data_IF_208212920656
#
_entry.id   IF_208212920656
#
_cell.length_a   1.000
_cell.length_b   1.000
_cell.length_c   1.000
_cell.angle_alpha   90.00
_cell.angle_beta   90.00
_cell.angle_gamma   90.00
#
_symmetry.space_group_name_H-M   'P 1'
#
loop_
_entity.id
_entity.type
_entity.pdbx_description
1 polymer ?
#
# COMPACT_ATOMS: atom_id res chain seq x y z
N UNK A 1 -54.56 -28.19 -12.61
CA UNK A 1 -53.21 -28.87 -12.30
C UNK A 1 -51.90 -27.58 -12.23
N UNK A 2 -52.39 -27.22 -11.16
CA UNK A 2 -51.21 -25.98 -10.84
C UNK A 2 -49.85 -26.39 -11.05
N UNK A 3 -49.13 -26.33 -11.52
CA UNK A 3 -47.16 -26.22 -10.85
C UNK A 3 -46.97 -25.60 -9.88
N UNK A 4 -46.64 -25.82 -8.88
CA UNK A 4 -45.70 -25.95 -7.92
C UNK A 4 -43.97 -25.28 -8.49
N UNK A 5 -44.11 -23.37 -8.26
CA UNK A 5 -42.59 -23.40 -8.41
C UNK A 5 -41.53 -23.79 -8.09
N UNK A 6 -40.58 -24.23 -7.93
CA UNK A 6 -39.74 -25.15 -7.20
C UNK A 6 -38.79 -23.68 -5.85
N UNK A 7 -38.97 -24.26 -4.84
CA UNK A 7 -38.83 -23.27 -3.40
C UNK A 7 -37.17 -22.78 -3.89
N UNK A 8 -37.10 -21.49 -4.12
CA UNK A 8 -35.66 -21.12 -4.16
C UNK A 8 -35.10 -21.20 -2.85
N UNK A 9 -33.83 -21.53 -2.81
CA UNK A 9 -32.97 -22.91 -1.97
C UNK A 9 -32.23 -20.92 -1.10
N UNK A 10 -32.65 -20.70 0.43
CA UNK A 10 -32.67 -20.16 0.83
C UNK A 10 -31.08 -19.77 0.98
N UNK A 11 -30.12 -18.80 0.49
CA UNK A 11 -28.85 -18.48 0.85
C UNK A 11 -28.44 -18.32 2.31
N UNK A 12 -28.85 -17.85 2.87
CA UNK A 12 -28.76 -17.44 4.29
C UNK A 12 -28.46 -18.69 4.91
N UNK A 13 -29.27 -20.44 4.92
CA UNK A 13 -28.60 -21.46 5.42
C UNK A 13 -27.03 -22.12 5.03
N UNK A 14 -26.37 -21.59 4.13
CA UNK A 14 -24.64 -21.84 4.11
C UNK A 14 -24.11 -21.06 4.33
N UNK A 15 -24.29 -19.87 4.96
CA UNK A 15 -23.51 -18.77 5.61
C UNK A 15 -23.16 -18.79 7.41
N UNK A 16 -23.96 -19.69 7.79
CA UNK A 16 -23.87 -19.58 9.49
C UNK A 16 -22.33 -20.60 10.33
N UNK A 17 -22.58 -21.83 9.27
CA UNK A 17 -21.46 -22.34 9.42
C UNK A 17 -19.91 -21.95 9.04
N UNK A 18 -19.63 -21.29 7.44
CA UNK A 18 -18.67 -20.78 6.97
C UNK A 18 -18.08 -19.64 8.43
N UNK A 19 -19.00 -19.03 8.43
CA UNK A 19 -18.46 -17.45 9.88
C UNK A 19 -18.25 -18.27 11.21
N UNK A 20 -18.67 -19.11 11.27
CA UNK A 20 -17.84 -20.15 12.65
C UNK A 20 -16.81 -20.67 12.17
N UNK A 21 -16.17 -21.62 11.41
CA UNK A 21 -14.88 -21.55 10.08
C UNK A 21 -14.38 -20.36 10.58
N UNK A 22 -14.59 -19.38 9.90
CA UNK A 22 -14.13 -18.11 9.80
C UNK A 22 -12.95 -18.01 11.08
N UNK A 23 -14.45 -17.55 12.01
CA UNK A 23 -13.30 -17.18 13.27
C UNK A 23 -12.06 -17.91 13.55
N UNK A 24 -12.11 -19.23 13.48
CA UNK A 24 -10.97 -20.33 13.84
C UNK A 24 -9.98 -20.00 13.02
N UNK A 25 -9.64 -20.30 11.68
CA UNK A 25 -9.40 -20.58 10.65
C UNK A 25 -8.41 -19.26 10.50
N UNK A 26 -9.05 -17.80 10.94
CA UNK A 26 -8.34 -16.70 10.51
C UNK A 26 -7.06 -16.40 11.52
N UNK A 27 -7.21 -16.52 12.86
CA UNK A 27 -6.30 -16.82 13.53
C UNK A 27 -5.44 -17.50 13.75
N UNK A 28 -5.39 -19.09 13.35
CA UNK A 28 -4.56 -20.10 13.08
C UNK A 28 -3.88 -19.68 12.21
N UNK A 29 -4.21 -19.14 10.87
CA UNK A 29 -3.39 -18.77 9.79
C UNK A 29 -2.95 -17.58 9.97
N UNK A 30 -3.09 -16.27 10.68
CA UNK A 30 -2.93 -15.42 10.71
C UNK A 30 -1.39 -15.71 12.01
N UNK A 31 -1.27 -16.48 12.86
CA UNK A 31 -0.43 -17.18 13.68
C UNK A 31 1.09 -18.28 12.92
N UNK A 32 -0.05 -19.04 11.90
CA UNK A 32 0.91 -19.54 11.15
C UNK A 32 1.95 -18.95 9.97
N UNK A 33 1.27 -17.78 9.82
CA UNK A 33 2.08 -16.38 8.89
C UNK A 33 3.52 -16.08 9.69
N UNK A 34 3.49 -15.98 10.78
CA UNK A 34 4.32 -15.43 12.25
C UNK A 34 5.56 -16.45 11.94
N UNK A 35 5.39 -17.85 11.38
CA UNK A 35 6.58 -18.70 11.09
C UNK A 35 7.82 -18.48 10.24
N UNK A 36 9.04 -19.14 10.71
CA UNK A 36 10.32 -18.76 9.67
C UNK A 36 10.21 -18.92 8.20
N UNK A 37 9.59 -20.04 8.18
CA UNK A 37 9.57 -20.29 6.75
C UNK A 37 8.17 -20.02 5.72
N UNK A 38 7.33 -19.11 6.29
CA UNK A 38 6.28 -18.49 5.55
C UNK A 38 6.75 -17.35 4.57
N UNK A 39 6.35 -17.24 3.63
CA UNK A 39 6.76 -15.91 2.90
C UNK A 39 6.31 -14.94 3.21
N UNK A 40 6.34 -13.80 2.98
CA UNK A 40 5.41 -12.69 2.78
C UNK A 40 4.14 -12.81 1.78
N UNK A 41 4.76 -13.07 0.81
CA UNK A 41 4.22 -13.41 -0.47
C UNK A 41 2.73 -14.39 -0.14
N UNK A 42 3.31 -15.65 0.32
CA UNK A 42 2.47 -17.19 0.68
C UNK A 42 1.39 -16.38 1.91
N UNK A 43 1.71 -15.73 2.58
CA UNK A 43 0.88 -15.08 3.60
C UNK A 43 -0.44 -14.20 3.28
N UNK A 44 0.42 -13.36 2.08
CA UNK A 44 -1.21 -12.26 1.32
C UNK A 44 -1.81 -13.48 0.66
N UNK A 45 -1.34 -14.59 0.14
CA UNK A 45 -2.25 -15.49 -0.59
C UNK A 45 -2.83 -16.31 0.51
N UNK A 46 -2.47 -16.26 1.14
CA UNK A 46 -3.27 -17.29 2.20
C UNK A 46 -4.61 -16.27 2.76
N UNK A 47 -4.12 -15.11 2.95
CA UNK A 47 -4.95 -14.15 3.27
C UNK A 47 -6.38 -13.66 2.26
N UNK A 48 -6.18 -13.92 0.95
CA UNK A 48 -6.96 -13.71 -0.30
C UNK A 48 -7.62 -14.88 -0.23
N UNK A 49 -6.94 -15.90 -0.13
CA UNK A 49 -7.51 -17.40 -0.50
C UNK A 49 -9.18 -17.46 0.49
N UNK A 50 -8.33 -17.26 2.40
CA UNK A 50 -9.32 -17.48 3.20
C UNK A 50 -10.28 -15.96 3.11
N UNK A 51 -10.04 -14.96 2.43
CA UNK A 51 -10.94 -13.82 2.55
C UNK A 51 -12.18 -14.49 1.28
N UNK A 52 -11.67 -14.78 0.40
CA UNK A 52 -12.21 -15.17 -0.66
C UNK A 52 -13.61 -16.78 -0.46
N UNK A 53 -12.84 -17.64 0.26
CA UNK A 53 -13.67 -18.80 0.38
C UNK A 53 -14.96 -18.84 1.72
N UNK A 54 -13.88 -18.37 2.84
CA UNK A 54 -14.84 -18.15 4.16
C UNK A 54 -14.62 -16.77 4.32
N UNK A 55 -14.66 -15.79 3.63
CA UNK A 55 -14.72 -14.89 4.24
C UNK A 55 -14.24 -14.11 5.28
N UNK A 56 -13.86 -12.48 5.50
CA UNK A 56 -13.25 -12.22 6.64
C UNK A 56 -14.63 -11.67 7.96
N UNK A 57 -14.51 -12.76 8.85
CA UNK A 57 -15.38 -12.07 10.00
C UNK A 57 -15.28 -10.98 10.80
N UNK A 58 -14.10 -10.16 10.76
CA UNK A 58 -14.15 -9.24 11.37
C UNK A 58 -12.65 -7.85 10.44
N UNK A 59 -13.91 -7.14 9.65
CA UNK A 59 -13.20 -6.96 8.29
C UNK A 59 -12.61 -5.32 8.90
N UNK A 60 -13.48 -4.64 10.33
CA UNK A 60 -12.24 -3.28 10.48
C UNK A 60 -11.62 -3.88 11.04
N UNK A 61 -11.70 -4.50 12.61
CA UNK A 61 -10.08 -5.33 13.16
C UNK A 61 -9.48 -5.29 12.83
N UNK A 62 -9.51 -6.76 11.34
CA UNK A 62 -8.46 -6.36 10.61
C UNK A 62 -7.87 -5.71 9.90
N UNK A 63 -8.54 -4.94 9.62
CA UNK A 63 -7.71 -3.30 8.76
C UNK A 63 -7.03 -2.49 9.89
N UNK A 64 -7.72 -2.61 11.54
CA UNK A 64 -6.98 -1.73 12.31
C UNK A 64 -5.76 -2.48 12.54
N UNK A 65 -5.62 -3.73 12.77
CA UNK A 65 -4.68 -4.46 13.09
C UNK A 65 -3.73 -4.34 11.99
N UNK A 66 -3.36 -4.95 10.87
CA UNK A 66 -3.01 -4.62 9.82
C UNK A 66 -2.23 -3.06 9.72
N UNK A 67 -3.35 -2.04 10.11
CA UNK A 67 -2.35 -0.88 9.82
C UNK A 67 -1.49 -0.49 10.99
N UNK A 68 -1.53 -1.07 12.39
CA UNK A 68 -0.76 -1.06 13.45
C UNK A 68 0.22 -1.82 13.25
N UNK A 69 0.23 -2.90 12.84
CA UNK A 69 1.40 -4.61 12.59
C UNK A 69 2.12 -3.88 11.85
N UNK A 70 1.73 -3.19 10.25
CA UNK A 70 2.68 -2.64 9.16
C UNK A 70 3.37 -1.37 10.05
N UNK A 71 2.73 -0.42 10.81
CA UNK A 71 3.73 0.59 11.37
C UNK A 71 4.85 0.33 12.53
N UNK A 72 4.56 -0.85 12.85
CA UNK A 72 5.57 -2.04 14.29
C UNK A 72 6.59 -2.27 12.93
N UNK A 73 6.04 -3.25 11.90
CA UNK A 73 7.01 -3.76 11.08
C UNK A 73 8.18 -2.71 10.40
N UNK A 74 7.92 -1.67 9.99
CA UNK A 74 8.53 -0.56 9.53
C UNK A 74 9.26 -0.46 10.62
N UNK A 75 8.89 0.64 11.63
CA UNK A 75 9.88 1.00 12.66
C UNK A 75 11.00 -0.19 12.67
N UNK A 76 10.35 -1.10 13.34
CA UNK A 76 11.02 -2.38 13.60
C UNK A 76 12.55 -2.78 12.54
N UNK A 77 12.10 -2.58 11.04
CA UNK A 77 12.94 -2.73 10.26
C UNK A 77 13.97 -2.00 10.47
N UNK A 78 14.15 -0.38 10.74
CA UNK A 78 15.50 0.23 11.21
C UNK A 78 15.95 -0.05 12.03
N UNK A 79 16.43 -1.07 12.78
CA UNK A 79 17.12 -1.49 13.72
C UNK A 79 17.91 -2.63 12.66
N UNK A 80 17.57 -2.90 11.52
CA UNK A 80 18.41 -3.75 10.37
C UNK A 80 19.25 -2.79 9.92
N UNK A 81 18.92 -1.40 9.72
CA UNK A 81 19.31 -0.66 8.42
C UNK A 81 20.83 0.27 8.94
N UNK A 82 21.09 0.69 8.26
CA UNK A 82 22.85 1.58 8.09
C UNK A 82 21.80 2.71 7.83
N UNK A 83 21.66 3.92 9.03
CA UNK A 83 21.26 5.47 8.35
C UNK A 83 22.26 6.08 7.35
N UNK A 84 23.24 5.81 7.11
CA UNK A 84 24.28 6.40 5.96
C UNK A 84 23.40 6.19 4.70
N UNK A 85 22.89 4.78 4.72
CA UNK A 85 22.12 3.93 3.36
C UNK A 85 20.53 4.98 3.05
N UNK A 86 19.92 5.20 4.73
CA UNK A 86 18.59 5.82 4.63
C UNK A 86 18.83 7.41 4.38
N UNK A 87 19.93 8.02 4.49
CA UNK A 87 20.21 9.20 4.33
C UNK A 87 20.80 9.39 2.64
N UNK A 88 21.53 8.78 2.29
CA UNK A 88 21.26 8.81 0.96
C UNK A 88 20.33 8.39 -0.15
N UNK A 89 19.91 7.03 -0.20
CA UNK A 89 18.46 6.73 -0.60
C UNK A 89 17.75 7.57 -0.44
N UNK A 90 17.07 8.59 0.76
CA UNK A 90 16.12 9.43 1.06
C UNK A 90 16.62 10.40 0.62
N UNK A 91 17.61 11.64 0.61
CA UNK A 91 18.31 12.38 -0.12
C UNK A 91 18.00 12.48 -1.61
N UNK A 92 18.62 11.78 -1.87
CA UNK A 92 18.53 11.40 -3.75
C UNK A 92 17.94 11.42 -4.76
N UNK A 93 16.77 10.57 -3.83
CA UNK A 93 15.35 10.03 -3.96
C UNK A 93 14.13 11.24 -4.23
N UNK A 94 14.49 12.43 -2.99
CA UNK A 94 13.61 13.76 -3.28
C UNK A 94 13.03 13.84 -4.56
N UNK A 95 14.43 14.17 -5.61
CA UNK A 95 14.19 14.70 -6.94
C UNK A 95 13.51 13.58 -7.65
N UNK A 96 13.67 12.33 -8.00
CA UNK A 96 12.75 11.67 -8.83
C UNK A 96 10.85 11.42 -8.34
N UNK A 97 11.76 11.58 -6.99
CA UNK A 97 10.47 11.37 -6.09
C UNK A 97 9.37 12.76 -6.61
N UNK A 98 9.75 13.57 -6.76
CA UNK A 98 9.28 15.01 -6.94
C UNK A 98 8.44 15.18 -8.28
N UNK A 99 9.49 14.70 -9.28
CA UNK A 99 9.11 13.90 -10.79
C UNK A 99 8.14 13.40 -10.82
N UNK A 100 8.27 12.20 -10.38
CA UNK A 100 7.13 11.16 -10.26
C UNK A 100 6.21 11.11 -10.13
N UNK A 101 5.85 11.87 -8.54
CA UNK A 101 4.87 12.59 -8.12
C UNK A 101 3.65 13.33 -9.57
N UNK A 102 4.51 14.64 -9.91
CA UNK A 102 4.10 15.37 -10.42
C UNK A 102 3.76 15.16 -11.64
N UNK A 103 4.15 13.69 -12.44
CA UNK A 103 3.95 13.03 -13.49
C UNK A 103 2.70 12.28 -13.06
N UNK A 104 2.74 11.91 -12.06
CA UNK A 104 1.81 10.65 -11.68
C UNK A 104 0.17 12.07 -11.74
N UNK A 105 0.25 13.03 -11.04
CA UNK A 105 -1.09 14.15 -10.80
C UNK A 105 -1.54 14.79 -12.37
N UNK A 106 -0.52 14.81 -12.88
CA UNK A 106 -0.84 15.29 -14.50
C UNK A 106 -1.57 13.69 -15.49
N UNK A 107 -0.75 12.50 -15.31
CA UNK A 107 -1.48 12.29 -16.08
C UNK A 107 -2.05 10.92 -16.03
N UNK A 108 -2.82 10.85 -14.26
CA UNK A 108 -4.16 10.36 -13.82
C UNK A 108 -4.99 11.37 -13.73
N UNK A 109 -4.67 12.99 -13.65
CA UNK A 109 -6.21 13.65 -13.99
C UNK A 109 -6.61 13.63 -15.22
N UNK A 110 -5.61 13.32 -16.78
CA UNK A 110 -5.51 13.83 -17.89
C UNK A 110 -6.49 12.62 -18.40
N UNK A 111 -6.05 10.83 -17.62
CA UNK A 111 -6.82 9.87 -17.86
C UNK A 111 -7.93 9.52 -17.11
N UNK A 112 -8.50 9.97 -15.80
CA UNK A 112 -9.69 10.07 -15.50
C UNK A 112 -10.56 11.16 -15.74
N UNK A 113 -10.31 11.72 -16.69
CA UNK A 113 -11.08 12.85 -17.08
C UNK A 113 -11.41 12.19 -19.17
N UNK A 114 -10.13 11.48 -19.60
CA UNK A 114 -10.28 10.41 -20.69
C UNK A 114 -11.70 9.31 -20.87
N UNK A 115 -10.99 8.73 -19.08
CA UNK A 115 -12.32 7.38 -18.90
C UNK A 115 -13.64 8.33 -18.21
N UNK A 116 -13.61 9.36 -18.47
CA UNK A 116 -15.08 9.64 -17.56
C UNK A 116 -14.90 9.15 -16.10
N UNK A 117 -13.86 8.90 -15.38
CA UNK A 117 -14.00 8.93 -14.16
C UNK A 117 -14.41 9.82 -12.87
N UNK A 118 -15.11 9.70 -12.22
CA UNK A 118 -15.90 10.63 -11.42
C UNK A 118 -14.55 11.28 -10.36
N UNK A 119 -14.82 12.58 -10.75
CA UNK A 119 -13.62 13.66 -9.82
C UNK A 119 -12.91 13.46 -9.09
N UNK A 120 -13.71 12.76 -7.93
CA UNK A 120 -13.24 12.57 -6.26
C UNK A 120 -12.17 11.38 -6.61
N UNK A 121 -13.03 10.02 -6.86
CA UNK A 121 -12.86 8.85 -7.77
C UNK A 121 -10.97 8.85 -8.11
N UNK A 122 -11.09 9.77 -9.29
CA UNK A 122 -9.84 10.01 -10.34
C UNK A 122 -8.87 10.51 -9.19
N UNK A 123 -9.20 10.99 -8.78
CA UNK A 123 -7.90 12.21 -7.29
C UNK A 123 -7.34 11.70 -6.90
N UNK A 124 -8.44 10.69 -6.21
CA UNK A 124 -7.83 9.66 -4.60
C UNK A 124 -7.35 8.37 -5.39
N UNK A 125 -7.33 7.98 -6.54
CA UNK A 125 -6.74 6.66 -7.35
C UNK A 125 -5.42 7.56 -7.36
N UNK A 126 -5.55 8.53 -8.14
CA UNK A 126 -4.10 9.18 -8.99
C UNK A 126 -3.11 9.67 -7.88
N UNK A 127 -3.30 10.05 -6.36
CA UNK A 127 -2.82 10.65 -5.79
C UNK A 127 -2.14 9.03 -4.77
N UNK A 128 -3.08 8.54 -4.47
CA UNK A 128 -3.02 7.06 -4.16
C UNK A 128 -1.72 6.34 -5.10
N UNK A 129 -2.03 6.05 -6.44
CA UNK A 129 -0.67 5.97 -7.16
C UNK A 129 0.59 6.22 -7.25
N UNK A 130 0.68 7.88 -7.26
CA UNK A 130 1.54 8.84 -7.10
C UNK A 130 2.41 8.59 -5.44
N UNK A 131 1.56 8.32 -4.62
CA UNK A 131 2.72 8.56 -3.53
C UNK A 131 2.82 7.30 -2.57
N UNK A 132 1.42 6.64 -1.53
CA UNK A 132 1.73 5.98 -1.11
C UNK A 132 1.05 4.68 -0.62
N UNK A 133 -0.20 5.07 -1.70
CA UNK A 133 -1.68 3.87 -1.94
C UNK A 133 -2.49 4.46 -0.53
N UNK A 134 -2.64 3.46 0.02
CA UNK A 134 -4.22 3.69 0.99
C UNK A 134 -4.20 5.17 2.11
N UNK A 135 -2.58 5.31 2.56
CA UNK A 135 -2.60 6.40 3.44
C UNK A 135 -2.45 7.98 2.80
N UNK A 136 -1.93 8.06 1.12
CA UNK A 136 -2.03 9.01 0.97
C UNK A 136 -4.24 9.77 0.30
N UNK A 137 -4.38 8.41 0.06
CA UNK A 137 -5.69 8.15 0.20
C UNK A 137 -6.71 8.71 1.44
N UNK A 138 -6.09 7.98 2.48
CA UNK A 138 -6.58 8.50 3.60
C UNK A 138 -6.69 9.63 4.26
N UNK A 139 -5.27 10.28 3.89
CA UNK A 139 -5.23 12.11 3.93
C UNK A 139 -5.70 13.00 3.20
N UNK A 140 -5.99 12.60 1.76
CA UNK A 140 -6.41 13.61 0.51
C UNK A 140 -8.12 13.15 0.98
N UNK A 141 -9.07 12.32 1.35
CA UNK A 141 -9.99 11.96 1.21
C UNK A 141 -11.14 12.85 1.94
N UNK A 142 -10.21 13.19 3.49
CA UNK A 142 -11.00 14.53 4.45
C UNK A 142 -10.64 15.86 3.84
N UNK A 143 -9.31 16.28 3.34
CA UNK A 143 -9.11 17.59 2.61
C UNK A 143 -10.20 17.23 1.59
N UNK A 144 -10.50 17.02 0.69
CA UNK A 144 -11.74 17.00 -0.19
C UNK A 144 -13.23 16.96 -0.03
N UNK A 145 -13.35 16.40 1.19
CA UNK A 145 -14.69 15.84 1.66
C UNK A 145 -15.10 14.61 0.38
N UNK A 146 -14.20 13.89 0.25
CA UNK A 146 -14.86 12.72 -0.48
C UNK A 146 -15.86 11.58 0.00
N UNK A 147 -16.64 11.76 -0.89
CA UNK A 147 -17.63 10.27 -0.41
C UNK A 147 -17.19 8.65 0.08
N UNK A 148 -17.57 8.16 1.19
CA UNK A 148 -17.34 6.85 1.44
C UNK A 148 -17.33 5.99 -0.10
N UNK A 149 -17.78 6.25 -0.57
CA UNK A 149 -18.18 5.25 -2.11
C UNK A 149 -16.81 5.48 -2.92
N UNK A 150 -16.17 6.81 -3.44
CA UNK A 150 -15.19 6.70 -3.69
C UNK A 150 -13.54 6.68 -3.25
N UNK A 151 -13.99 6.75 -2.10
CA UNK A 151 -12.68 6.23 -0.61
C UNK A 151 -12.67 4.50 -1.35
N UNK A 152 -13.46 4.45 -0.88
CA UNK A 152 -13.59 2.47 -1.32
C UNK A 152 -12.92 2.13 -2.08
N UNK A 153 -13.91 2.94 -3.30
CA UNK A 153 -13.19 2.20 -4.86
C UNK A 153 -11.86 2.55 -4.95
N UNK A 154 -11.58 3.78 -4.56
CA UNK A 154 -9.99 4.23 -4.71
C UNK A 154 -8.90 3.05 -3.97
N UNK A 155 -9.19 3.01 -3.26
CA UNK A 155 -8.52 1.68 -1.69
C UNK A 155 -8.55 0.42 -2.71
N UNK A 156 -9.83 -0.09 -2.73
CA UNK A 156 -9.98 -1.61 -3.51
C UNK A 156 -8.82 -1.53 -4.68
N UNK A 157 -8.96 -0.59 -5.71
CA UNK A 157 -8.36 -0.47 -6.82
C UNK A 157 -7.09 -0.71 -6.59
N UNK A 158 -6.33 0.07 -5.66
CA UNK A 158 -4.67 0.40 -5.29
C UNK A 158 -4.46 -1.17 -4.39
N UNK A 159 -5.36 -1.02 -3.57
CA UNK A 159 -4.65 -2.95 -2.89
C UNK A 159 -4.95 -3.52 -4.09
N UNK A 160 -5.93 -4.06 -4.60
CA UNK A 160 -5.78 -5.17 -5.92
C UNK A 160 -4.30 -5.07 -6.76
N UNK A 161 -3.86 -3.71 -7.30
CA UNK A 161 -2.60 -3.66 -7.90
C UNK A 161 -1.53 -3.97 -7.12
N UNK A 162 -2.18 -3.32 -5.95
CA UNK A 162 -0.20 -4.16 -4.90
C UNK A 162 -0.40 -5.83 -4.75
N UNK A 163 -1.96 -6.07 -4.60
CA UNK A 163 -1.66 -7.61 -4.47
C UNK A 163 -0.90 -8.45 -5.70
N UNK A 164 -1.22 -7.72 -6.66
CA UNK A 164 -0.83 -8.50 -8.05
C UNK A 164 1.08 -7.88 -8.29
N UNK A 165 1.19 -6.50 -7.99
CA UNK A 165 2.47 -5.86 -7.85
C UNK A 165 3.78 -6.52 -6.91
N UNK A 166 3.25 -7.41 -5.73
CA UNK A 166 4.00 -8.39 -4.65
C UNK A 166 4.76 -9.73 -5.57
N UNK A 167 3.72 -10.09 -6.42
CA UNK A 167 4.62 -11.10 -7.49
C UNK A 167 5.06 -10.75 -8.66
N UNK A 168 4.54 -10.07 -9.64
CA UNK A 168 4.87 -9.71 -10.81
C UNK A 168 5.94 -9.17 -10.16
N UNK A 169 6.60 -7.67 -9.64
CA UNK A 169 7.60 -7.15 -9.74
C UNK A 169 8.82 -8.33 -9.39
N UNK A 170 8.91 -8.69 -8.36
CA UNK A 170 9.99 -10.06 -8.10
C UNK A 170 10.49 -10.53 -9.59
N UNK A 171 8.93 -11.28 -10.01
CA UNK A 171 9.56 -12.09 -11.54
C UNK A 171 10.41 -11.74 -11.97
N UNK A 172 9.43 -10.38 -12.61
CA UNK A 172 9.98 -8.96 -13.77
C UNK A 172 11.79 -9.15 -13.39
N UNK A 173 12.12 -8.79 -12.34
CA UNK A 173 13.52 -7.90 -11.82
C UNK A 173 14.39 -9.29 -11.92
N UNK A 174 14.17 -10.22 -11.68
CA UNK A 174 14.62 -11.37 -11.56
C UNK A 174 14.83 -11.73 -13.38
N UNK A 175 13.53 -11.71 -14.28
CA UNK A 175 13.47 -11.98 -15.72
C UNK A 175 14.78 -11.20 -16.25
N UNK A 176 14.61 -9.68 -15.90
CA UNK A 176 15.44 -8.57 -16.14
C UNK A 176 17.08 -8.31 -16.15
N UNK A 177 17.06 -9.65 -14.44
CA UNK A 177 18.53 -9.67 -13.85
C UNK A 177 18.98 -8.49 -12.83
N UNK A 178 17.53 -7.53 -12.73
CA UNK A 178 18.10 -5.86 -11.97
C UNK A 178 18.82 -6.55 -10.87
N UNK A 179 19.67 -5.90 -10.72
CA UNK A 179 20.67 -5.45 -9.37
C UNK A 179 19.92 -5.59 -8.69
N UNK A 180 20.19 -5.37 -6.78
CA UNK A 180 19.38 -5.41 -6.04
C UNK A 180 18.84 -3.89 -5.26
N UNK A 181 19.94 -3.06 -5.74
CA UNK A 181 19.59 -1.34 -5.56
C UNK A 181 18.68 -1.37 -6.80
N UNK A 182 18.62 -1.18 -7.61
CA UNK A 182 17.80 -0.86 -8.83
C UNK A 182 16.32 -1.57 -8.87
N UNK A 183 16.51 -3.00 -8.17
CA UNK A 183 14.70 -3.15 -7.77
C UNK A 183 14.28 -2.81 -6.76
N UNK A 184 15.16 -2.98 -6.00
CA UNK A 184 14.86 -1.67 -4.52
C UNK A 184 13.85 -0.57 -4.53
N UNK A 185 14.74 0.36 -5.85
CA UNK A 185 14.27 1.93 -6.24
C UNK A 185 12.98 1.69 -7.18
N UNK A 186 13.12 0.58 -8.23
CA UNK A 186 12.33 0.51 -8.71
C UNK A 186 10.91 -0.19 -8.40
N UNK A 187 10.58 -0.97 -7.29
CA UNK A 187 9.73 -1.40 -6.21
C UNK A 187 9.12 0.48 -5.23
N UNK A 188 10.17 1.04 -4.85
CA UNK A 188 10.02 1.89 -3.86
C UNK A 188 9.40 2.73 -5.09
N UNK A 189 9.42 2.64 -6.59
CA UNK A 189 9.13 4.18 -7.61
C UNK A 189 7.49 3.89 -8.36
N UNK A 190 7.32 2.53 -8.41
CA UNK A 190 6.54 1.63 -9.06
C UNK A 190 5.41 1.08 -8.30
N UNK A 191 5.58 0.44 -6.88
CA UNK A 191 4.60 -0.27 -6.34
C UNK A 191 4.11 0.79 -5.49
N UNK A 192 2.58 0.68 -5.35
CA UNK A 192 1.80 2.01 -4.77
C UNK A 192 2.13 1.89 -2.87
N UNK A 193 2.06 0.85 -2.22
CA UNK A 193 1.45 0.91 -1.35
C UNK A 193 3.03 0.90 -0.35
N UNK A 194 3.06 0.77 0.69
CA UNK A 194 4.69 0.61 1.25
C UNK A 194 4.91 -1.26 1.77
N UNK A 195 3.36 -1.59 2.41
CA UNK A 195 3.71 -3.12 2.54
C UNK A 195 3.96 -3.94 1.19
N UNK A 196 3.41 -3.70 0.34
CA UNK A 196 3.73 -4.55 -1.17
C UNK A 196 4.90 -4.33 -1.39
N UNK A 197 5.40 -2.84 -1.69
CA UNK A 197 6.63 -2.96 -1.60
C UNK A 197 7.99 -3.39 -0.59
N UNK A 198 7.77 -3.47 0.93
CA UNK A 198 8.42 -3.96 1.37
C UNK A 198 8.92 -5.74 1.39
N UNK A 199 7.15 -5.83 1.30
CA UNK A 199 7.07 -7.26 0.73
C UNK A 199 7.66 -7.96 -0.33
N UNK A 200 7.48 -7.06 -1.81
CA UNK A 200 8.63 -7.69 -2.53
C UNK A 200 9.89 -7.49 -2.35
N UNK A 201 10.40 -6.00 -2.17
CA UNK A 201 11.85 -6.01 -1.69
C UNK A 201 12.40 -7.49 -1.35
N UNK A 202 11.77 -7.89 0.15
CA UNK A 202 12.22 -8.74 0.90
C UNK A 202 11.93 -10.09 0.43
N UNK A 203 11.71 -10.63 -0.76
CA UNK A 203 11.75 -12.08 -1.27
C UNK A 203 12.77 -11.42 -2.25
N UNK A 204 13.31 -10.58 -3.16
CA UNK A 204 14.43 -10.22 -3.70
C UNK A 204 16.00 -9.87 -3.19
N UNK A 205 15.99 -9.39 -1.94
CA UNK A 205 16.98 -9.40 -1.44
C UNK A 205 17.50 -8.33 -0.15
N UNK A 206 17.87 -8.96 1.10
CA UNK A 206 18.24 -7.62 1.84
C UNK A 206 18.53 -6.22 1.70
N UNK A 207 19.23 -5.48 0.72
CA UNK A 207 19.39 -4.76 0.26
C UNK A 207 18.46 -3.81 -0.51
N UNK A 208 17.90 -4.84 -1.38
CA UNK A 208 16.50 -4.40 -2.24
C UNK A 208 15.65 -3.45 -0.73
N UNK A 209 15.71 -4.84 -0.10
CA UNK A 209 14.87 -3.81 1.06
C UNK A 209 14.62 -2.77 1.59
N UNK A 210 16.48 -2.73 1.94
CA UNK A 210 17.15 -1.50 2.40
C UNK A 210 16.83 -0.19 1.42
N UNK A 211 17.07 -0.41 0.29
CA UNK A 211 16.83 0.59 -0.43
C UNK A 211 15.20 1.00 -0.94
N UNK A 212 14.27 0.17 -1.16
CA UNK A 212 12.78 0.20 -1.52
C UNK A 212 12.31 0.84 -0.16
N UNK A 213 12.33 0.04 1.20
CA UNK A 213 11.92 0.78 2.33
C UNK A 213 12.77 2.33 2.47
N UNK A 214 13.72 2.71 2.27
CA UNK A 214 14.24 4.27 2.47
C UNK A 214 13.96 4.94 1.55
N UNK A 215 13.57 4.51 -0.02
CA UNK A 215 12.60 5.08 -1.00
C UNK A 215 11.58 5.36 -0.78
N UNK A 216 10.68 4.38 -0.28
CA UNK A 216 9.25 4.37 -0.20
C UNK A 216 9.20 4.94 0.57
N UNK A 217 10.12 5.31 1.96
CA UNK A 217 9.69 6.39 3.12
C UNK A 217 9.64 7.84 2.95
N UNK A 218 10.93 8.16 2.07
CA UNK A 218 11.30 9.61 1.55
C UNK A 218 10.07 9.59 0.46
N UNK A 219 9.23 9.22 -0.20
CA UNK A 219 8.31 9.12 -0.92
C UNK A 219 7.20 9.55 -0.20
N UNK A 220 6.77 8.74 0.72
CA UNK A 220 5.71 9.05 2.14
C UNK A 220 5.84 10.24 2.54
N UNK A 221 6.73 10.90 2.93
CA UNK A 221 6.43 12.60 3.69
C UNK A 221 6.53 13.34 2.57
N UNK A 222 6.07 13.60 0.68
CA UNK A 222 5.18 14.08 -0.12
C UNK A 222 3.70 14.03 0.35
N UNK A 223 3.34 13.10 1.18
CA UNK A 223 1.86 13.37 1.90
C UNK A 223 1.40 14.41 2.13
N UNK A 224 2.00 15.21 3.00
CA UNK A 224 1.98 16.54 3.87
C UNK A 224 1.89 17.68 2.90
N UNK A 225 2.97 18.28 1.82
CA UNK A 225 3.01 19.11 1.09
C UNK A 225 1.67 18.68 -0.08
N UNK A 226 1.76 18.01 -0.99
CA UNK A 226 0.72 17.48 -1.76
C UNK A 226 -0.45 17.20 -1.27
N UNK A 227 -1.31 16.73 0.00
CA UNK A 227 -2.51 17.16 0.86
C UNK A 227 -2.96 18.11 0.86
N UNK A 228 -1.88 19.06 1.50
CA UNK A 228 -2.05 20.55 1.40
C UNK A 228 -1.82 21.55 0.16
N UNK A 229 -1.18 21.13 -0.70
CA UNK A 229 -1.48 21.58 -2.12
C UNK A 229 -3.13 21.54 -2.56
N UNK A 230 -3.58 20.37 -2.21
CA UNK A 230 -4.74 19.84 -2.79
C UNK A 230 -6.16 20.42 -2.49
N UNK A 231 -5.37 20.09 -0.89
CA UNK A 231 -6.90 21.25 -0.18
C UNK A 231 -7.11 22.59 -0.34
N UNK A 232 -5.58 23.55 -0.64
CA UNK A 232 -6.02 24.58 -0.76
C UNK A 232 -6.49 24.95 -2.23
N UNK A 233 -5.94 23.76 -3.44
CA UNK A 233 -6.81 24.63 -5.04
C UNK A 233 -8.00 24.28 -4.59
N UNK A 234 -8.68 23.62 -3.82
CA UNK A 234 -10.27 22.83 -3.37
C UNK A 234 -11.06 23.81 -2.63
N UNK A 235 -10.00 24.53 -1.74
CA UNK A 235 -10.59 25.67 -1.28
C UNK A 235 -11.14 26.64 -2.24
N UNK A 236 -9.97 26.82 -3.17
CA UNK A 236 -10.32 28.15 -4.00
C UNK A 236 -11.42 28.33 -4.98
N UNK A 237 -11.77 26.89 -5.12
CA UNK A 237 -12.20 26.36 -6.27
C UNK A 237 -14.02 26.13 -5.98
N UNK A 238 -13.49 25.73 -4.25
CA UNK A 238 -15.20 25.83 -3.38
C UNK A 238 -15.75 27.28 -3.12
N UNK A 239 -14.80 27.83 -2.87
CA UNK A 239 -15.54 29.28 -1.77
C UNK A 239 -15.42 30.56 -2.78
N UNK A 240 -15.61 30.21 -4.28
CA UNK A 240 -16.57 30.88 -5.33
C UNK A 240 -18.21 30.39 -5.30
N UNK A 241 -18.66 29.44 -4.54
CA UNK A 241 -19.52 28.60 -4.33
C UNK A 241 -20.81 28.80 -2.93
N UNK A 242 -19.76 29.03 -1.45
CA UNK A 242 -20.09 28.72 -0.58
C UNK A 242 -19.17 29.34 0.52
N UNK A 243 -19.20 29.79 1.66
CA UNK A 243 -18.13 30.08 2.59
C UNK A 243 -19.30 29.91 3.78
N UNK A 244 -18.81 28.29 4.32
CA UNK A 244 -19.57 28.12 5.74
C UNK A 244 -18.39 27.16 6.51
N UNK A 245 -17.58 27.39 6.97
CA UNK A 245 -16.02 27.00 7.64
C UNK A 245 -16.52 25.18 8.09
N UNK A 246 -15.25 25.01 7.76
CA UNK A 246 -14.75 24.06 9.20
C UNK A 246 -13.46 23.68 8.52
N UNK A 247 -12.75 24.25 9.12
CA UNK A 247 -10.98 23.85 8.84
C UNK A 247 -10.72 22.14 8.55
N UNK A 248 -10.57 21.60 8.02
CA UNK A 248 -10.16 20.40 7.24
C UNK A 248 -9.36 19.91 8.38
N UNK A 249 -9.55 18.70 9.16
CA UNK A 249 -8.22 18.11 9.75
C UNK A 249 -6.71 18.20 9.18
N UNK A 250 -6.38 18.64 10.11
CA UNK A 250 -5.16 18.77 9.58
C UNK A 250 -4.33 17.27 9.10
N UNK A 251 -3.67 17.12 8.14
CA UNK A 251 -2.88 16.29 7.76
C UNK A 251 -2.07 15.59 8.63
N UNK A 252 -2.61 14.25 9.52
CA UNK A 252 -1.41 13.38 10.82
C UNK A 252 -0.10 13.15 9.87
N UNK A 253 1.03 13.71 10.12
CA UNK A 253 2.15 13.53 9.54
C UNK A 253 2.14 12.15 10.06
N UNK A 254 3.27 10.78 9.52
CA UNK A 254 2.84 9.25 9.99
C UNK A 254 4.54 9.71 10.42
N UNK A 255 3.88 9.52 11.79
CA UNK A 255 4.72 9.65 13.43
C UNK A 255 5.75 8.17 12.64
N UNK A 256 5.61 7.02 12.99
CA UNK A 256 6.63 6.18 11.96
C UNK A 256 7.43 6.03 10.96
N UNK A 257 7.62 7.17 10.27
CA UNK A 257 8.64 7.40 9.08
C UNK A 257 9.98 8.20 10.36
N UNK A 258 9.25 8.62 11.42
CA UNK A 258 10.66 9.61 12.49
C UNK A 258 10.83 8.19 13.43
N UNK A 259 9.82 7.54 14.05
CA UNK A 259 10.27 6.12 13.96
C UNK A 259 11.50 5.22 13.52
N UNK A 260 11.06 4.79 12.75
CA UNK A 260 12.25 4.12 11.86
C UNK A 260 13.75 5.17 11.69
N UNK A 261 13.67 6.34 11.11
CA UNK A 261 14.83 7.04 11.03
C UNK A 261 15.55 7.08 12.71
N UNK A 262 14.24 7.32 13.98
CA UNK A 262 15.38 7.12 15.61
C UNK A 262 16.04 5.45 15.61
N UNK A 263 15.20 4.43 14.95
CA UNK A 263 15.41 3.48 15.73
C UNK A 263 16.80 2.82 14.37
N UNK A 264 17.55 3.33 13.50
CA UNK A 264 18.15 3.21 12.93
C UNK A 264 19.01 3.87 13.07
N UNK A 265 19.28 5.08 13.23
CA UNK A 265 20.21 5.84 14.22
C UNK A 265 20.71 5.42 15.58
N UNK A 266 19.64 4.87 16.16
CA UNK A 266 20.08 4.23 17.61
C UNK A 266 21.40 3.47 17.35
N UNK A 267 20.82 2.56 16.46
CA UNK A 267 21.59 1.02 16.39
C UNK A 267 22.61 1.57 15.35
N UNK A 268 22.30 2.60 14.82
CA UNK A 268 24.05 3.08 14.00
C UNK A 268 24.88 3.32 14.86
N UNK A 269 24.31 4.23 15.74
CA UNK A 269 25.72 5.30 16.95
C UNK A 269 25.76 4.56 18.12
N UNK A 270 25.27 3.13 18.48
CA UNK A 270 25.45 2.45 19.48
C UNK A 270 25.37 1.49 19.19
N UNK A 271 27.01 0.78 18.82
CA UNK A 271 27.16 -0.33 18.30
C UNK A 271 26.63 -1.35 19.30
N UNK A 272 26.83 -1.66 21.11
CA UNK A 272 26.24 -2.35 21.23
C UNK A 272 24.83 -3.00 21.18
N UNK A 273 24.21 -2.27 20.88
CA UNK A 273 22.73 -2.63 20.29
C UNK A 273 22.41 -3.51 19.01
N UNK A 274 23.74 -3.37 18.22
CA UNK A 274 23.96 -4.11 16.83
C UNK A 274 22.91 -5.67 17.25
N UNK A 275 23.34 -6.50 18.14
CA UNK A 275 22.53 -7.52 18.43
C UNK A 275 21.57 -7.54 19.11
N UNK A 276 20.91 -6.59 19.75
CA UNK A 276 19.43 -6.31 19.90
C UNK A 276 18.62 -5.91 18.47
N UNK A 277 19.47 -5.14 17.38
CA UNK A 277 18.59 -4.70 16.20
C UNK A 277 18.40 -5.42 15.68
N UNK A 278 18.91 -6.67 15.20
CA UNK A 278 19.15 -8.02 14.50
C UNK A 278 18.03 -8.99 14.78
N UNK A 279 17.64 -8.99 16.19
CA UNK A 279 15.98 -9.73 16.81
C UNK A 279 15.50 -8.46 16.41
N UNK A 280 15.28 -7.35 16.66
CA UNK A 280 13.81 -6.58 16.18
C UNK A 280 13.72 -6.39 14.92
N UNK A 281 14.86 -6.39 13.81
CA UNK A 281 14.47 -6.40 12.88
C UNK A 281 13.73 -7.42 12.17
N UNK A 282 14.34 -9.17 12.45
CA UNK A 282 13.86 -10.35 12.23
C UNK A 282 12.50 -10.09 13.15
N UNK A 283 11.98 -9.94 14.19
CA UNK A 283 10.80 -9.67 14.70
C UNK A 283 9.85 -8.75 13.67
N UNK A 284 10.47 -8.23 13.16
CA UNK A 284 9.91 -7.21 12.65
C UNK A 284 9.53 -7.51 11.37
N UNK A 285 10.26 -8.34 10.43
CA UNK A 285 10.16 -9.19 9.58
C UNK A 285 8.61 -10.07 9.22
N UNK A 286 8.74 -10.72 10.64
CA UNK A 286 7.84 -12.21 10.63
C UNK A 286 6.00 -11.07 11.19
N UNK A 287 6.20 -10.17 11.66
CA UNK A 287 5.57 -8.72 11.63
C UNK A 287 4.97 -8.42 10.46
N UNK A 288 5.46 -8.12 9.69
CA UNK A 288 5.41 -7.99 7.98
C UNK A 288 4.07 -8.93 7.51
N UNK A 289 5.01 -10.25 7.45
CA UNK A 289 4.08 -11.27 6.80
C UNK A 289 2.91 -11.44 7.43
N UNK A 290 2.82 -11.51 8.76
CA UNK A 290 0.80 -11.09 9.35
C UNK A 290 0.38 -10.03 8.98
N UNK A 291 1.19 -8.64 8.76
CA UNK A 291 0.30 -7.97 8.23
C UNK A 291 0.18 -8.10 6.84
N UNK A 292 0.46 -8.75 5.88
CA UNK A 292 0.23 -8.96 4.74
C UNK A 292 -0.85 -10.08 4.36
N UNK A 293 -1.50 -11.23 5.40
CA UNK A 293 -2.07 -11.47 5.47
C UNK A 293 -3.11 -10.59 6.06
N UNK A 294 -3.34 -10.20 6.61
CA UNK A 294 -4.01 -9.56 7.30
C UNK A 294 -4.80 -8.37 6.24
N UNK A 295 -3.58 -7.92 5.54
CA UNK A 295 -4.28 -6.96 3.91
C UNK A 295 -4.71 -7.84 3.14
N UNK A 296 -4.58 -9.35 2.96
CA UNK A 296 -5.17 -10.40 2.11
C UNK A 296 -6.45 -10.61 2.31
N UNK A 297 -6.77 -10.52 3.58
CA UNK A 297 -8.15 -10.73 4.36
C UNK A 297 -9.12 -9.54 3.74
N UNK A 298 -8.52 -8.56 3.67
CA UNK A 298 -9.35 -7.26 3.04
C UNK A 298 -9.76 -7.29 1.86
N UNK A 299 -9.33 -8.11 0.73
CA UNK A 299 -9.70 -8.34 -0.18
C UNK A 299 -10.98 -9.37 -0.42
N UNK A 300 -12.20 -9.08 -0.10
CA UNK A 300 -13.42 -10.06 -0.13
C UNK A 300 -14.08 -9.75 -1.57
N UNK A 301 -14.40 -10.48 -1.66
CA UNK A 301 -15.95 -10.92 -3.07
C UNK A 301 -15.98 -9.76 -3.08
N UNK A 302 -17.04 -9.03 -1.73
CA UNK A 302 -17.84 -7.75 -1.84
C UNK A 302 -16.56 -6.21 -2.34
N UNK A 303 -15.63 -6.46 -1.81
CA UNK A 303 -14.29 -5.44 -2.29
C UNK A 303 -14.32 -5.65 -3.72
N UNK A 304 -13.88 -6.76 -4.05
CA UNK A 304 -14.09 -7.19 -5.74
C UNK A 304 -15.14 -6.32 -6.73
N UNK A 305 -16.29 -6.92 -6.31
CA UNK A 305 -17.43 -6.61 -6.79
C UNK A 305 -17.67 -4.87 -6.65
N UNK A 306 -17.08 -4.18 -5.28
CA UNK A 306 -17.76 -3.19 -5.68
C UNK A 306 -16.39 -2.19 -6.78
N UNK A 307 -15.41 -2.45 -7.74
CA UNK A 307 -14.41 -2.14 -8.42
C UNK A 307 -15.23 -1.72 -9.04
N UNK A 308 -15.13 -0.41 -9.70
CA UNK A 308 -15.22 0.46 -11.07
C UNK A 308 -14.20 -0.07 -12.16
N UNK A 309 -14.88 -0.61 -13.49
CA UNK A 309 -14.19 -0.79 -14.21
C UNK A 309 -13.28 0.23 -14.92
N UNK A 310 -13.80 1.32 -15.34
CA UNK A 310 -12.72 3.08 -15.12
C UNK A 310 -12.26 3.12 -14.46
N UNK A 311 -12.31 3.48 -13.26
CA UNK A 311 -11.40 3.41 -12.39
C UNK A 311 -10.24 2.62 -12.06
N UNK A 312 -10.45 1.35 -12.44
CA UNK A 312 -9.37 0.05 -12.31
C UNK A 312 -8.81 0.25 -13.68
N UNK A 313 -9.15 0.91 -15.40
CA UNK A 313 -8.76 1.11 -15.83
C UNK A 313 -7.51 1.99 -15.67
N UNK A 314 -8.07 3.19 -15.24
CA UNK A 314 -7.37 4.59 -14.66
C UNK A 314 -6.15 4.17 -14.42
N UNK A 315 -6.05 2.99 -12.96
CA UNK A 315 -5.01 2.56 -12.33
C UNK A 315 -4.32 1.91 -12.72
N UNK A 316 -4.53 1.24 -13.44
CA UNK A 316 -3.46 0.43 -14.38
C UNK A 316 -2.56 0.69 -15.42
N UNK A 317 -3.22 1.53 -16.20
CA UNK A 317 -2.90 2.75 -17.00
C UNK A 317 -1.81 3.43 -16.39
N UNK A 318 -2.27 4.10 -15.30
CA UNK A 318 -1.33 4.86 -14.49
C UNK A 318 -0.24 3.87 -14.11
N UNK A 319 -0.43 3.10 -13.42
CA UNK A 319 0.70 2.36 -13.12
C UNK A 319 1.61 2.13 -13.97
N UNK A 320 1.00 0.98 -15.02
CA UNK A 320 2.19 0.83 -16.19
C UNK A 320 2.84 1.84 -16.79
N UNK A 321 2.43 2.93 -16.98
CA UNK A 321 3.21 3.96 -17.38
C UNK A 321 4.40 4.44 -16.33
N UNK A 322 3.67 4.70 -14.93
CA UNK A 322 4.76 4.37 -14.06
C UNK A 322 6.55 3.62 -13.97
N UNK A 323 5.32 1.89 -13.76
CA UNK A 323 6.40 1.12 -13.63
C UNK A 323 7.37 1.01 -14.67
N UNK A 324 6.88 1.03 -16.21
CA UNK A 324 7.45 1.41 -17.37
C UNK A 324 8.70 2.26 -17.24
N UNK A 325 8.15 3.78 -17.39
CA UNK A 325 9.09 5.04 -17.27
C UNK A 325 10.32 4.88 -16.00
N UNK A 326 10.09 4.34 -14.86
CA UNK A 326 10.81 4.00 -13.49
C UNK A 326 12.20 3.35 -14.14
N UNK A 327 10.77 1.96 -14.96
CA UNK A 327 12.35 0.82 -14.90
C UNK A 327 13.08 0.95 -16.14
N UNK A 328 12.86 1.45 -16.76
CA UNK A 328 13.34 2.04 -18.29
C UNK A 328 14.58 3.06 -17.46
N UNK A 329 14.23 4.47 -16.85
CA UNK A 329 14.99 5.59 -16.00
C UNK A 329 16.17 5.04 -15.06
N UNK A 330 15.96 3.60 -14.41
CA UNK A 330 17.15 2.86 -13.83
C UNK A 330 17.74 1.91 -14.70
N UNK A 331 17.28 1.72 -15.88
CA UNK A 331 18.07 0.43 -16.69
C UNK A 331 19.15 1.55 -17.44
N UNK A 332 18.42 2.37 -17.97
CA UNK A 332 19.52 3.49 -18.62
C UNK A 332 20.04 4.64 -17.56
N UNK A 333 20.23 4.35 -16.21
CA UNK A 333 21.37 5.29 -15.59
C UNK A 333 20.82 6.14 -15.25
N UNK A 334 19.69 6.98 -15.49
CA UNK A 334 19.51 7.98 -15.48
C UNK A 334 18.62 8.33 -13.65
N UNK A 335 18.34 7.23 -13.05
CA UNK A 335 17.90 6.69 -11.46
C UNK A 335 19.00 5.90 -11.18
N UNK A 336 19.82 5.67 -10.33
CA UNK A 336 20.58 5.17 -9.47
C UNK A 336 20.62 4.85 -8.35
#
# INVERSE_FOLDING_TARGET
MSAAAPAALNPALHAVPAARVARLVVPLVAAATALPWVSSGVALVAGVGVALTLGNPWPARSRALAHQALTWSVVGLGAGMNLAVVGRVGLHGLGYTAVGIGTALVLGTLLGRKLRVARDTSLLVTVGTAICGGSAIAAVAPAIRAKDHDVSMALVTVFLLNAIALFVFPAVGHYLHLGQDQFGLWCALAIHDTSSVVGAAAQYGERALEVATAAKLARALWIVPVTFAIALHRARTVDAAASTGDAGTKPKMPWFIGGFVAVAALVTFVPALRGAGHLVSAGAHRLLAVTLFLMGLGLSRAALRALGFRPLVQAVALWLVLAGTTLAAIVYGVIS
#
